data_IF_802816100749
#
_entry.id   IF_802816100749
#
_cell.length_a   1.000
_cell.length_b   1.000
_cell.length_c   1.000
_cell.angle_alpha   90.00
_cell.angle_beta   90.00
_cell.angle_gamma   90.00
#
_symmetry.space_group_name_H-M   'P 1'
#
loop_
_entity.id
_entity.type
_entity.pdbx_description
1 polymer ?
#
# COMPACT_ATOMS: atom_id res chain seq x y z
N UNK A 1 -7.59 12.35 -15.84
CA UNK A 1 -6.56 12.23 -16.21
C UNK A 1 -6.06 10.87 -15.62
N UNK A 2 -5.94 9.99 -15.50
CA UNK A 2 -5.35 8.96 -14.56
C UNK A 2 -4.40 9.31 -13.99
N UNK A 3 -4.32 9.29 -12.71
CA UNK A 3 -3.16 9.42 -11.80
C UNK A 3 -2.31 7.88 -11.69
N UNK A 4 -2.81 7.25 -12.61
CA UNK A 4 -1.43 5.93 -12.00
C UNK A 4 0.01 6.12 -12.80
N UNK A 5 0.64 5.51 -12.11
CA UNK A 5 2.27 4.98 -12.55
C UNK A 5 2.47 4.29 -14.07
N UNK A 6 3.32 5.12 -14.64
CA UNK A 6 3.77 4.11 -15.62
C UNK A 6 5.77 4.56 -15.56
N UNK A 7 5.87 2.97 -16.70
CA UNK A 7 7.42 2.58 -16.73
C UNK A 7 8.26 4.21 -16.34
N UNK A 8 7.44 5.12 -17.14
CA UNK A 8 8.38 6.17 -17.37
C UNK A 8 8.40 7.18 -15.83
N UNK A 9 7.47 6.37 -14.49
CA UNK A 9 7.81 7.24 -13.78
C UNK A 9 8.69 6.31 -12.88
N UNK A 10 9.57 5.39 -13.35
CA UNK A 10 10.28 4.51 -12.08
C UNK A 10 11.70 4.60 -12.91
N UNK A 11 13.03 4.76 -11.94
CA UNK A 11 14.38 4.65 -12.06
C UNK A 11 14.54 3.27 -12.64
N UNK A 12 15.19 3.01 -13.31
CA UNK A 12 15.99 1.37 -13.31
C UNK A 12 16.60 1.30 -11.89
N UNK A 13 16.83 -0.18 -11.99
CA UNK A 13 17.45 -0.63 -11.16
C UNK A 13 18.89 -0.01 -10.64
N UNK A 14 19.76 0.43 -11.71
CA UNK A 14 20.95 1.56 -11.45
C UNK A 14 20.71 2.54 -10.51
N UNK A 15 19.89 3.50 -11.06
CA UNK A 15 19.19 4.60 -10.58
C UNK A 15 18.83 4.85 -9.42
N UNK A 16 18.10 3.81 -9.18
CA UNK A 16 17.16 3.02 -7.60
C UNK A 16 18.54 3.14 -6.90
N UNK A 17 19.41 2.59 -7.20
CA UNK A 17 19.92 1.81 -6.12
C UNK A 17 20.99 2.63 -5.70
N UNK A 18 21.41 3.78 -6.35
CA UNK A 18 21.91 4.92 -6.22
C UNK A 18 21.47 6.14 -5.40
N UNK A 19 19.85 5.94 -5.42
CA UNK A 19 19.17 7.20 -4.26
C UNK A 19 18.44 6.42 -3.75
N UNK A 20 18.64 5.59 -3.27
CA UNK A 20 17.61 4.60 -2.74
C UNK A 20 17.59 5.41 -1.21
N UNK A 21 18.66 5.84 -0.67
CA UNK A 21 18.70 6.30 0.94
C UNK A 21 17.90 7.34 0.75
N UNK A 22 18.14 8.10 0.06
CA UNK A 22 16.83 9.16 -0.28
C UNK A 22 15.86 9.21 -0.44
N UNK A 23 15.27 8.47 -1.36
CA UNK A 23 14.34 8.36 -1.86
C UNK A 23 13.47 7.56 -0.62
N UNK A 24 14.15 6.21 -0.28
CA UNK A 24 13.43 5.97 1.53
C UNK A 24 13.29 6.91 2.70
N UNK A 25 14.59 7.99 2.73
CA UNK A 25 14.69 8.94 3.78
C UNK A 25 12.58 9.94 3.31
N UNK A 26 12.80 10.13 2.64
CA UNK A 26 11.76 11.14 1.92
C UNK A 26 10.47 10.14 2.34
N UNK A 27 10.37 8.89 1.49
CA UNK A 27 8.64 8.26 1.75
C UNK A 27 8.68 8.05 3.08
N UNK A 28 9.79 7.31 4.09
CA UNK A 28 9.41 7.56 5.08
C UNK A 28 8.96 8.50 6.10
N UNK A 29 8.70 9.57 5.66
CA UNK A 29 8.46 11.17 5.99
C UNK A 29 7.42 11.33 5.92
N UNK A 30 7.03 10.84 4.47
CA UNK A 30 5.51 10.46 3.79
C UNK A 30 4.60 9.89 4.50
N UNK A 31 5.16 8.55 4.90
CA UNK A 31 4.02 7.50 5.55
C UNK A 31 3.74 7.80 6.48
N UNK A 32 4.55 8.29 7.50
CA UNK A 32 4.45 8.91 9.34
C UNK A 32 3.14 10.08 8.92
N UNK A 33 2.92 10.80 8.04
CA UNK A 33 2.00 11.48 7.85
C UNK A 33 0.36 10.82 7.01
N UNK A 34 0.38 9.62 6.90
CA UNK A 34 -0.73 8.90 6.18
C UNK A 34 -0.81 7.67 6.38
N UNK A 35 -0.56 7.24 8.47
CA UNK A 35 -0.98 6.57 9.09
C UNK A 35 -1.72 6.61 10.16
N UNK A 36 -2.68 5.76 10.76
CA UNK A 36 -3.84 5.93 11.52
C UNK A 36 -3.58 3.78 12.08
N UNK A 37 -3.52 4.12 12.92
CA UNK A 37 -3.10 3.28 13.75
C UNK A 37 -4.67 2.77 14.80
N UNK A 38 -5.72 1.75 14.56
CA UNK A 38 -6.48 1.77 15.14
C UNK A 38 -6.59 0.44 16.01
N UNK A 39 -6.30 0.82 16.97
CA UNK A 39 -6.54 0.36 18.18
C UNK A 39 -4.92 -0.27 18.63
N UNK A 40 -4.45 -1.17 18.82
CA UNK A 40 -3.12 -1.63 19.28
C UNK A 40 -2.46 -2.61 17.99
N UNK A 41 -2.94 -3.06 17.22
CA UNK A 41 -2.69 -4.00 16.25
C UNK A 41 -2.99 -3.93 14.65
N UNK A 42 -3.86 -3.02 14.49
CA UNK A 42 -4.50 -2.97 13.67
C UNK A 42 -3.44 -1.40 12.83
N UNK A 43 -2.97 -0.92 11.64
CA UNK A 43 -2.23 0.34 10.99
C UNK A 43 -2.84 0.02 9.70
N UNK A 44 -3.22 1.28 9.88
CA UNK A 44 -3.95 1.59 7.83
C UNK A 44 -2.86 3.01 7.38
N UNK A 45 -2.15 2.35 6.63
CA UNK A 45 -1.29 3.64 5.60
C UNK A 45 -2.21 4.03 4.51
N UNK A 46 -2.53 5.01 4.30
CA UNK A 46 -3.42 5.75 3.55
C UNK A 46 -2.63 6.11 2.20
N UNK A 47 -2.35 5.37 0.78
CA UNK A 47 -1.45 5.27 -0.21
C UNK A 47 -1.47 7.01 -1.35
N UNK A 48 -0.77 6.95 -1.68
CA UNK A 48 -0.59 7.72 -2.51
C UNK A 48 0.01 7.28 -3.91
N UNK A 49 0.83 8.48 -4.75
CA UNK A 49 1.61 8.10 -5.42
C UNK A 49 3.06 7.68 -5.30
N UNK A 50 3.53 8.66 -4.29
CA UNK A 50 4.59 8.38 -4.14
C UNK A 50 5.59 6.77 -3.21
N UNK A 51 3.76 6.82 -2.16
CA UNK A 51 4.08 5.27 -1.50
C UNK A 51 4.26 4.01 -2.23
N UNK A 52 3.13 4.38 -3.45
CA UNK A 52 3.10 3.22 -4.37
C UNK A 52 4.60 2.98 -5.07
N UNK A 53 5.01 4.02 -5.52
CA UNK A 53 5.77 4.19 -6.29
C UNK A 53 7.08 3.89 -5.75
N UNK A 54 7.29 3.92 -4.62
CA UNK A 54 8.43 3.13 -3.45
C UNK A 54 8.07 2.25 -3.34
N UNK A 55 6.79 1.15 -3.27
CA UNK A 55 6.80 0.16 -3.20
C UNK A 55 7.45 -0.76 -4.04
N UNK A 56 6.91 -0.12 -5.11
CA UNK A 56 7.15 -0.74 -7.08
C UNK A 56 8.46 -1.11 -6.96
N UNK A 57 9.09 -0.10 -6.67
CA UNK A 57 10.44 -0.03 -7.16
C UNK A 57 11.44 -0.59 -5.72
N UNK A 58 10.62 -1.14 -4.92
CA UNK A 58 11.41 -1.94 -3.82
C UNK A 58 11.22 -3.64 -4.17
N UNK A 59 10.12 -3.92 -4.71
CA UNK A 59 9.87 -5.21 -5.57
C UNK A 59 10.67 -4.89 -6.42
N UNK A 60 10.84 -4.09 -7.36
CA UNK A 60 11.92 -4.23 -8.36
C UNK A 60 13.28 -4.59 -8.14
N UNK A 61 13.37 -3.59 -6.90
CA UNK A 61 15.15 -3.98 -6.57
C UNK A 61 14.91 -5.35 -5.66
N UNK A 62 14.46 -5.68 -4.83
CA UNK A 62 14.34 -7.09 -4.24
C UNK A 62 14.47 -8.15 -4.82
N UNK A 63 13.40 -8.41 -6.08
CA UNK A 63 12.99 -9.47 -7.26
C UNK A 63 14.18 -9.33 -8.24
N UNK A 64 14.71 -8.09 -8.46
CA UNK A 64 15.99 -7.86 -9.90
C UNK A 64 14.81 -7.92 -10.96
N UNK A 65 14.04 -7.38 -10.93
CA UNK A 65 13.07 -6.77 -12.16
C UNK A 65 13.96 -5.98 -12.94
N UNK A 66 13.59 -6.21 -14.08
CA UNK A 66 13.95 -5.39 -15.08
C UNK A 66 13.76 -5.47 -16.45
N UNK A 67 12.89 -6.78 -16.75
CA UNK A 67 12.04 -6.74 -17.84
C UNK A 67 11.18 -6.56 -18.10
N UNK A 68 10.61 -5.60 -19.10
CA UNK A 68 9.28 -4.96 -19.85
C UNK A 68 8.46 -5.62 -18.77
N UNK A 69 7.90 -6.89 -19.49
CA UNK A 69 6.86 -7.41 -19.00
C UNK A 69 6.86 -7.65 -17.16
N UNK A 70 7.83 -7.96 -16.21
CA UNK A 70 7.67 -8.02 -15.01
C UNK A 70 7.48 -6.57 -14.34
N UNK A 71 8.28 -5.31 -14.81
CA UNK A 71 8.12 -4.33 -14.37
C UNK A 71 6.33 -3.60 -14.90
N UNK A 72 5.55 -4.28 -16.27
CA UNK A 72 3.73 -4.13 -16.11
C UNK A 72 3.66 -4.68 -15.04
N UNK A 73 3.68 -6.29 -14.49
CA UNK A 73 2.96 -6.82 -13.68
C UNK A 73 3.15 -6.19 -12.36
N UNK A 74 4.13 -5.86 -11.96
CA UNK A 74 4.34 -4.74 -10.34
C UNK A 74 3.68 -3.55 -10.80
N UNK A 75 3.45 -3.12 -12.07
CA UNK A 75 2.58 -1.53 -11.83
C UNK A 75 1.21 -2.26 -11.46
N UNK A 76 0.67 -3.07 -12.66
CA UNK A 76 -0.34 -3.75 -12.73
C UNK A 76 -1.13 -3.95 -11.41
N UNK A 77 -0.61 -4.78 -10.32
CA UNK A 77 -0.81 -5.12 -8.82
C UNK A 77 -0.56 -3.54 -8.31
N UNK A 78 0.03 -2.88 -8.02
CA UNK A 78 0.31 -1.95 -6.84
C UNK A 78 -0.45 -0.18 -7.32
N UNK A 79 -0.70 0.04 -8.88
CA UNK A 79 -0.92 1.26 -9.22
C UNK A 79 -2.39 1.49 -8.58
N UNK A 80 -3.78 0.32 -8.63
CA UNK A 80 -4.60 0.40 -8.47
C UNK A 80 -4.79 0.74 -6.59
N UNK A 81 -4.31 0.94 -6.13
CA UNK A 81 -3.51 1.29 -4.71
C UNK A 81 -3.10 3.04 -4.65
N UNK A 82 -3.14 3.88 -5.91
CA UNK A 82 -3.38 5.26 -6.24
C UNK A 82 -4.56 5.80 -6.26
N UNK A 83 -5.36 7.02 -5.23
CA UNK A 83 -5.95 7.24 -5.08
C UNK A 83 -6.82 8.39 -6.72
N UNK A 84 -8.26 7.93 -7.14
CA UNK A 84 -8.42 7.99 -8.59
C UNK A 84 -8.93 9.73 -8.38
N UNK A 85 -9.01 10.67 -7.00
CA UNK A 85 -9.46 11.47 -6.43
C UNK A 85 -11.10 11.63 -6.24
N UNK A 86 -11.80 10.16 -6.22
CA UNK A 86 -12.76 10.37 -5.73
C UNK A 86 -13.37 9.28 -4.46
N UNK A 87 -11.99 8.58 -4.31
CA UNK A 87 -11.78 7.66 -3.19
C UNK A 87 -10.45 7.65 -2.59
N UNK A 88 -10.73 6.83 -1.10
CA UNK A 88 -9.22 7.05 -0.61
C UNK A 88 -8.82 5.58 -0.68
N UNK A 89 -7.79 5.08 -0.77
CA UNK A 89 -6.76 3.68 -0.90
C UNK A 89 -5.99 3.66 0.39
N UNK A 90 -6.35 2.45 1.31
CA UNK A 90 -5.13 2.48 2.36
C UNK A 90 -4.55 0.62 2.22
N UNK A 91 -3.58 0.69 2.56
CA UNK A 91 -2.52 -0.43 3.04
C UNK A 91 -3.16 -1.11 4.27
N UNK A 92 -3.79 -2.17 4.95
CA UNK A 92 -4.07 -2.67 6.50
C UNK A 92 -3.58 -3.53 6.75
N UNK A 93 -2.49 -3.17 7.86
CA UNK A 93 -1.67 -4.21 8.07
C UNK A 93 -2.41 -4.48 10.17
N UNK A 94 -2.33 -6.18 10.30
CA UNK A 94 -2.37 -6.67 10.96
C UNK A 94 -1.22 -7.18 11.95
N UNK A 95 -0.77 -6.28 12.87
CA UNK A 95 0.69 -6.63 13.19
C UNK A 95 0.69 -7.31 14.56
N UNK A 96 1.58 -8.52 14.91
CA UNK A 96 1.62 -9.37 16.44
C UNK A 96 3.22 -9.66 16.26
N UNK A 97 3.94 -9.55 16.82
CA UNK A 97 5.45 -9.71 16.78
C UNK A 97 5.79 -11.05 17.20
N UNK A 98 4.64 -12.06 18.29
CA UNK A 98 4.22 -13.34 18.31
C UNK A 98 3.94 -14.31 17.42
N UNK A 99 4.36 -15.31 16.88
CA UNK A 99 4.18 -15.73 15.44
C UNK A 99 2.73 -16.49 16.10
N UNK A 100 2.38 -17.13 17.29
CA UNK A 100 1.84 -18.00 17.91
C UNK A 100 0.06 -16.74 18.21
N UNK A 101 0.81 -15.78 18.89
CA UNK A 101 -0.58 -14.66 18.89
C UNK A 101 -0.90 -14.52 17.87
N UNK A 102 0.02 -14.04 16.67
CA UNK A 102 -0.32 -13.68 15.34
C UNK A 102 -1.52 -14.75 14.68
N UNK A 103 -0.97 -16.26 14.65
CA UNK A 103 -2.15 -16.95 14.07
C UNK A 103 -3.01 -17.40 14.81
N UNK A 104 -3.36 -17.49 16.07
CA UNK A 104 -4.41 -17.17 16.48
C UNK A 104 -5.71 -15.55 16.54
N UNK A 105 -4.97 -14.67 16.55
CA UNK A 105 -5.54 -13.24 16.09
C UNK A 105 -6.38 -12.81 14.63
N UNK A 106 -5.19 -13.98 14.04
CA UNK A 106 -5.69 -13.51 12.55
C UNK A 106 -6.71 -14.85 11.75
N UNK A 107 -6.71 -15.87 12.90
CA UNK A 107 -8.18 -16.78 12.90
C UNK A 107 -9.53 -16.06 13.38
N UNK A 108 -9.03 -15.16 14.75
CA UNK A 108 -10.49 -14.35 15.14
C UNK A 108 -10.75 -13.20 14.41
N UNK A 109 -9.75 -12.31 13.89
CA UNK A 109 -10.10 -11.05 12.91
C UNK A 109 -10.91 -11.79 11.20
N UNK A 110 -10.86 -13.08 10.87
CA UNK A 110 -11.36 -13.27 9.89
C UNK A 110 -12.46 -12.02 9.38
N UNK A 111 -12.48 -11.47 8.17
CA UNK A 111 -13.46 -10.46 7.95
C UNK A 111 -13.33 -9.19 8.63
N UNK A 112 -12.28 -8.94 9.28
CA UNK A 112 -12.73 -7.92 10.14
C UNK A 112 -12.23 -6.45 9.04
N UNK A 113 -11.80 -6.73 7.36
CA UNK A 113 -11.69 -5.61 6.54
C UNK A 113 -12.81 -4.99 6.51
N UNK A 114 -13.64 -5.75 6.27
CA UNK A 114 -15.21 -5.25 6.07
C UNK A 114 -15.76 -4.55 7.21
N UNK A 115 -15.62 -4.65 8.47
CA UNK A 115 -15.83 -3.75 9.61
C UNK A 115 -15.22 -2.22 9.53
N UNK A 116 -14.21 -2.39 8.44
CA UNK A 116 -13.56 -0.87 8.53
C UNK A 116 -14.96 0.11 7.71
N UNK A 117 -14.77 1.30 8.14
CA UNK A 117 -15.19 2.86 7.94
C UNK A 117 -14.76 4.30 7.68
N UNK A 118 -14.97 5.26 6.98
CA UNK A 118 -14.77 6.42 7.56
C UNK A 118 -15.84 7.06 7.58
N UNK A 119 -15.86 8.11 8.36
CA UNK A 119 -17.00 8.98 8.54
C UNK A 119 -16.40 10.42 8.29
N UNK A 120 -17.11 11.54 7.56
CA UNK A 120 -16.40 12.92 7.51
C UNK A 120 -18.00 13.51 8.11
N UNK A 121 -17.27 14.64 9.32
CA UNK A 121 -18.72 15.40 9.93
C UNK A 121 -19.69 14.24 10.53
N UNK A 122 -20.98 14.50 10.33
CA UNK A 122 -22.42 13.68 10.25
C UNK A 122 -22.82 12.81 9.15
N UNK A 123 -21.59 13.01 7.96
CA UNK A 123 -22.48 11.78 7.15
C UNK A 123 -22.33 10.97 7.38
N UNK A 124 -23.36 9.79 6.40
CA UNK A 124 -23.15 8.78 6.13
C UNK A 124 -21.89 7.59 6.22
N UNK A 125 -21.57 6.58 7.41
CA UNK A 125 -20.43 6.26 6.99
C UNK A 125 -20.25 5.20 5.80
N UNK A 126 -18.72 5.77 5.61
CA UNK A 126 -18.09 4.74 3.69
C UNK A 126 -17.37 3.54 4.22
N UNK A 127 -18.42 2.29 4.27
CA UNK A 127 -17.13 1.24 4.35
C UNK A 127 -16.31 0.88 3.49
N UNK A 128 -15.02 0.17 3.90
CA UNK A 128 -13.92 -0.28 3.07
C UNK A 128 -14.64 -1.36 1.83
N UNK A 129 -14.30 -0.81 0.30
CA UNK A 129 -14.39 -2.54 -0.72
C UNK A 129 -12.55 -2.64 0.07
N UNK A 130 -12.52 -4.07 0.19
CA UNK A 130 -11.43 -4.96 0.36
C UNK A 130 -11.43 -6.07 -0.58
N UNK A 131 -10.11 -5.58 -1.26
CA UNK A 131 -9.39 -6.95 -1.79
C UNK A 131 -10.64 -7.48 -3.41
N UNK A 132 -10.65 -6.38 -4.15
CA UNK A 132 -11.01 -6.64 -4.97
C UNK A 132 -10.47 -7.17 -6.31
N UNK A 133 -8.92 -7.31 -6.13
CA UNK A 133 -7.82 -7.85 -7.07
C UNK A 133 -7.81 -9.26 -6.92
N UNK A 134 -8.41 -10.09 -5.74
CA UNK A 134 -8.28 -10.94 -5.49
C UNK A 134 -9.76 -11.94 -6.17
N UNK A 135 -9.59 -13.24 -6.85
CA UNK A 135 -10.53 -13.99 -6.95
C UNK A 135 -10.66 -14.62 -5.86
N UNK A 136 -12.37 -14.89 -5.53
CA UNK A 136 -13.35 -15.56 -4.87
C UNK A 136 -13.53 -16.92 -4.90
#
# INVERSE_FOLDING_TARGET
MTNLLKREDLFSLEEYAEQRSNIRKNVMNVKKLREVNLGEHIRLLFENHQTVQYQIQEMLRIEKIFEAEGIQDELDVYSPLIPDGSNLKATMMIEYTDVVERTKALSNLIGIEKSIYFQVGNHQNVYAICNEDLER
#
